data_IF_721319634772
#
_entry.id   IF_721319634772
#
_cell.length_a   1.000
_cell.length_b   1.000
_cell.length_c   1.000
_cell.angle_alpha   90.00
_cell.angle_beta   90.00
_cell.angle_gamma   90.00
#
_symmetry.space_group_name_H-M   'P 1'
#
loop_
_entity.id
_entity.type
_entity.pdbx_description
1 polymer ?
#
# COMPACT_ATOMS: atom_id res chain seq x y z
N UNK A 1 -9.55 -12.29 48.73
CA UNK A 1 -9.19 -11.36 49.71
C UNK A 1 -9.95 -9.78 49.26
N UNK A 2 -10.77 -10.03 50.78
CA UNK A 2 -11.64 -8.67 50.55
C UNK A 2 -10.73 -7.67 50.51
N UNK A 3 -10.91 -6.64 49.38
CA UNK A 3 -10.75 -5.52 49.39
C UNK A 3 -12.01 -4.31 50.18
N UNK A 4 -11.07 -3.24 50.65
CA UNK A 4 -12.22 -2.39 51.56
C UNK A 4 -12.62 -1.33 50.72
N UNK A 5 -13.89 -1.09 51.02
CA UNK A 5 -14.99 0.24 50.42
C UNK A 5 -14.63 1.55 50.95
N UNK A 6 -13.88 2.29 50.81
CA UNK A 6 -13.80 3.90 51.12
C UNK A 6 -15.18 4.24 51.28
N UNK A 7 -16.10 4.25 52.41
CA UNK A 7 -16.88 5.44 52.65
C UNK A 7 -16.14 6.98 52.69
N UNK A 8 -16.65 8.30 52.14
CA UNK A 8 -16.50 9.30 52.50
C UNK A 8 -17.40 9.89 53.37
N UNK A 9 -16.53 10.71 54.22
CA UNK A 9 -16.77 11.30 56.13
C UNK A 9 -17.12 12.39 55.35
N UNK A 10 -18.64 12.68 55.14
CA UNK A 10 -19.58 13.74 55.85
C UNK A 10 -19.62 14.27 57.16
N UNK A 11 -19.44 15.53 57.63
CA UNK A 11 -19.47 16.33 58.43
C UNK A 11 -20.73 17.12 58.01
N UNK A 12 -22.00 17.01 59.10
CA UNK A 12 -22.89 18.08 58.93
C UNK A 12 -23.15 18.97 60.43
N UNK A 13 -22.78 20.29 59.72
CA UNK A 13 -23.20 20.98 61.38
C UNK A 13 -24.05 22.37 60.46
N UNK A 14 -25.33 22.38 60.77
CA UNK A 14 -25.82 23.79 60.78
C UNK A 14 -26.01 24.30 62.18
N UNK A 15 -26.37 25.27 62.85
CA UNK A 15 -27.34 26.13 62.09
C UNK A 15 -26.88 28.05 61.55
N UNK A 16 -27.90 28.28 61.12
CA UNK A 16 -28.11 29.88 61.27
C UNK A 16 -28.34 30.83 62.53
N UNK A 17 -27.36 31.75 62.59
CA UNK A 17 -28.05 33.26 63.61
C UNK A 17 -27.65 34.26 62.52
N UNK A 18 -28.71 35.64 63.24
CA UNK A 18 -29.67 36.54 61.79
C UNK A 18 -28.67 37.66 62.09
N UNK A 19 -28.64 38.67 60.83
CA UNK A 19 -28.07 39.66 60.36
C UNK A 19 -27.08 40.64 60.97
N UNK A 20 -26.47 42.10 60.13
CA UNK A 20 -27.23 42.66 59.93
C UNK A 20 -26.80 43.02 58.33
N UNK A 21 -27.54 43.79 57.71
CA UNK A 21 -27.56 44.70 56.15
C UNK A 21 -26.27 45.56 56.19
N UNK A 22 -26.10 45.89 54.66
CA UNK A 22 -25.26 47.11 54.50
C UNK A 22 -23.93 46.44 53.96
N UNK A 23 -23.42 45.83 53.10
CA UNK A 23 -22.28 45.73 52.20
C UNK A 23 -22.39 44.91 50.54
N UNK A 24 -21.99 46.15 49.88
CA UNK A 24 -22.17 46.09 48.12
C UNK A 24 -21.46 44.42 47.27
N UNK A 25 -22.28 44.13 46.47
CA UNK A 25 -21.20 43.19 46.00
C UNK A 25 -19.76 42.66 45.63
N UNK A 26 -18.95 42.23 46.41
CA UNK A 26 -17.69 41.93 45.76
C UNK A 26 -17.57 40.84 44.56
N UNK A 27 -16.86 40.98 43.56
CA UNK A 27 -17.03 39.67 42.77
C UNK A 27 -16.26 38.46 42.97
N UNK A 28 -16.76 37.64 42.71
CA UNK A 28 -17.08 36.30 43.24
C UNK A 28 -15.60 35.66 42.61
N UNK A 29 -14.76 35.09 43.28
CA UNK A 29 -14.12 34.97 43.61
C UNK A 29 -13.68 33.58 42.48
N UNK A 30 -12.61 33.53 41.34
CA UNK A 30 -12.73 32.60 40.67
C UNK A 30 -11.96 31.08 41.83
N UNK A 31 -13.08 30.04 41.65
CA UNK A 31 -12.45 28.68 42.21
C UNK A 31 -11.32 28.08 42.38
N UNK A 32 -10.16 28.79 42.15
CA UNK A 32 -8.96 28.28 42.51
C UNK A 32 -8.69 26.36 42.81
N UNK A 33 -9.48 25.69 43.16
CA UNK A 33 -9.60 24.61 43.07
C UNK A 33 -9.88 23.87 40.99
N UNK A 34 -10.30 24.76 40.90
CA UNK A 34 -10.61 24.19 39.24
C UNK A 34 -9.47 24.22 38.12
N UNK A 35 -8.69 25.19 38.03
CA UNK A 35 -8.03 26.01 37.74
C UNK A 35 -6.55 24.83 38.11
N UNK A 36 -6.36 24.45 39.54
CA UNK A 36 -5.32 24.26 39.71
C UNK A 36 -5.48 22.92 39.40
N UNK A 37 -6.63 22.52 39.45
CA UNK A 37 -6.72 20.71 38.80
C UNK A 37 -6.37 20.86 36.83
N UNK A 38 -6.70 22.44 36.37
CA UNK A 38 -6.65 22.06 35.15
C UNK A 38 -5.09 22.11 34.62
N UNK A 39 -4.41 22.81 35.52
CA UNK A 39 -3.12 23.03 34.96
C UNK A 39 -2.20 21.65 35.50
N UNK A 40 -2.53 21.15 36.64
CA UNK A 40 -2.06 19.66 36.94
C UNK A 40 -1.99 18.85 35.64
N UNK A 41 -3.44 18.81 34.97
CA UNK A 41 -3.96 17.80 33.96
C UNK A 41 -2.81 18.54 32.76
N UNK A 42 -2.37 19.73 32.68
CA UNK A 42 -1.36 20.18 31.45
C UNK A 42 -0.26 19.76 31.29
N UNK A 43 0.22 19.68 33.17
CA UNK A 43 1.83 19.01 33.09
C UNK A 43 1.50 17.60 33.05
N UNK A 44 1.00 16.96 33.71
CA UNK A 44 0.99 15.42 32.98
C UNK A 44 0.73 15.06 31.10
N UNK A 45 -0.13 15.91 30.84
CA UNK A 45 -0.26 15.89 29.65
C UNK A 45 1.38 15.51 28.92
N UNK A 46 2.04 17.05 29.11
CA UNK A 46 2.92 17.50 28.49
C UNK A 46 4.49 16.69 28.99
N UNK A 47 4.41 16.59 30.12
CA UNK A 47 5.16 15.10 30.85
C UNK A 47 5.44 13.69 29.82
N UNK A 48 3.69 13.27 29.59
CA UNK A 48 3.80 12.28 28.71
C UNK A 48 4.60 12.50 27.91
N UNK A 49 3.83 13.72 26.89
CA UNK A 49 4.71 14.07 25.46
C UNK A 49 6.08 13.87 25.24
N UNK A 50 6.51 14.63 26.47
CA UNK A 50 7.85 15.03 26.42
C UNK A 50 8.58 13.30 26.62
N UNK A 51 8.14 12.65 27.87
CA UNK A 51 8.38 11.29 28.47
C UNK A 51 8.27 10.13 26.82
N UNK A 52 7.20 10.39 26.37
CA UNK A 52 6.98 9.98 24.83
C UNK A 52 8.08 10.14 23.64
N UNK A 53 8.73 11.63 23.65
CA UNK A 53 9.29 11.63 22.85
C UNK A 53 11.29 10.90 23.04
N UNK A 54 10.79 12.00 23.90
CA UNK A 54 12.71 11.07 25.02
C UNK A 54 13.02 9.55 24.25
N UNK A 55 11.63 8.87 24.78
CA UNK A 55 11.65 7.78 24.39
C UNK A 55 12.09 7.55 23.12
N UNK A 56 10.73 7.84 22.02
CA UNK A 56 11.43 7.31 20.89
C UNK A 56 13.14 8.28 19.90
N UNK A 57 13.65 9.30 20.72
CA UNK A 57 14.77 9.59 20.44
C UNK A 57 15.68 9.03 21.36
N UNK A 58 15.66 8.40 22.07
CA UNK A 58 16.64 7.21 23.19
C UNK A 58 16.67 6.00 21.96
N UNK A 59 15.44 5.40 21.63
CA UNK A 59 15.38 4.49 20.52
C UNK A 59 15.90 4.59 19.85
N UNK A 60 15.89 6.39 18.53
CA UNK A 60 17.05 6.12 17.89
C UNK A 60 18.45 6.51 17.83
N UNK A 61 18.37 6.60 18.91
CA UNK A 61 20.42 6.59 19.77
C UNK A 61 20.77 5.43 19.91
N UNK A 62 20.03 4.56 20.32
CA UNK A 62 20.06 3.05 20.45
C UNK A 62 20.25 2.33 19.51
N UNK A 63 19.21 2.52 18.50
CA UNK A 63 19.37 1.41 17.46
C UNK A 63 19.68 1.97 15.97
N UNK A 64 20.62 3.54 15.73
CA UNK A 64 20.86 3.67 14.70
C UNK A 64 22.66 3.44 14.55
N UNK A 65 22.92 2.53 13.81
CA UNK A 65 24.37 1.96 13.96
C UNK A 65 25.28 3.03 13.36
N UNK A 66 25.98 3.41 14.86
CA UNK A 66 26.75 5.04 14.24
C UNK A 66 27.83 4.12 13.34
N UNK A 67 27.94 4.86 12.14
CA UNK A 67 29.42 4.72 11.68
C UNK A 67 30.44 5.54 12.15
N UNK A 68 31.86 4.96 11.88
CA UNK A 68 32.93 5.61 13.04
C UNK A 68 33.25 7.10 12.35
N UNK A 69 33.70 7.54 13.80
CA UNK A 69 34.02 9.22 13.89
C UNK A 69 35.29 9.18 13.78
N UNK A 70 35.31 9.92 12.78
CA UNK A 70 36.48 10.70 12.40
C UNK A 70 36.64 11.88 12.44
N UNK A 71 37.23 12.86 13.50
CA UNK A 71 37.19 13.90 14.51
C UNK A 71 37.48 15.17 13.77
N UNK A 72 37.75 14.76 12.54
CA UNK A 72 38.42 16.31 11.86
C UNK A 72 36.93 16.71 10.34
N UNK A 73 36.02 16.79 10.76
CA UNK A 73 34.86 17.64 10.44
C UNK A 73 34.13 18.15 11.07
N UNK A 74 34.20 18.33 12.56
CA UNK A 74 34.02 19.82 13.17
C UNK A 74 34.87 21.09 12.76
N UNK A 75 34.03 21.93 11.65
CA UNK A 75 34.51 23.19 11.78
C UNK A 75 33.87 23.77 10.06
N UNK A 76 32.90 24.96 10.27
CA UNK A 76 32.56 25.26 8.93
C UNK A 76 31.07 24.87 8.52
N UNK A 77 30.02 25.51 8.45
CA UNK A 77 30.09 27.07 9.10
C UNK A 77 28.36 27.13 8.55
N UNK A 78 27.73 28.08 9.84
CA UNK A 78 26.77 28.55 10.10
C UNK A 78 26.55 29.40 8.53
N UNK A 79 25.72 30.65 8.27
CA UNK A 79 25.22 31.48 6.92
C UNK A 79 25.01 31.24 6.13
N UNK A 80 23.84 30.77 5.46
CA UNK A 80 23.20 32.08 4.48
C UNK A 80 21.59 31.50 4.56
N UNK A 81 20.94 32.11 5.39
CA UNK A 81 19.06 32.46 4.66
C UNK A 81 19.45 32.86 3.27
N UNK A 82 18.25 33.07 2.59
CA UNK A 82 17.96 34.09 2.07
C UNK A 82 16.21 33.75 1.88
N UNK A 83 15.81 34.95 2.90
CA UNK A 83 14.20 35.25 2.46
C UNK A 83 13.75 35.06 1.46
N UNK A 84 12.87 34.42 0.68
CA UNK A 84 12.04 34.61 -0.22
C UNK A 84 10.52 35.33 0.45
N UNK A 85 10.26 36.39 0.77
CA UNK A 85 8.75 36.57 1.10
C UNK A 85 7.90 36.65 0.37
N UNK A 86 6.86 35.56 0.47
CA UNK A 86 5.78 35.87 -0.37
C UNK A 86 4.54 36.61 0.17
N UNK A 87 4.30 37.42 -0.25
CA UNK A 87 3.59 38.87 0.10
C UNK A 87 2.31 37.80 0.21
N UNK A 88 0.99 38.67 1.27
CA UNK A 88 0.13 38.01 1.46
C UNK A 88 -0.83 38.58 0.63
N UNK A 89 -2.31 37.31 0.23
CA UNK A 89 -3.02 37.69 -0.72
C UNK A 89 -4.15 37.43 0.67
N UNK A 90 -4.87 38.28 1.52
CA UNK A 90 -6.07 38.10 2.26
C UNK A 90 -6.72 37.37 1.56
N UNK A 91 -7.19 36.06 2.12
CA UNK A 91 -8.11 35.06 0.93
C UNK A 91 -9.33 35.36 2.15
N UNK A 92 -9.88 36.90 1.64
CA UNK A 92 -11.77 36.69 1.94
C UNK A 92 -12.09 35.78 1.09
N UNK A 93 -12.88 34.76 1.93
CA UNK A 93 -13.86 33.95 1.88
C UNK A 93 -15.23 34.60 1.19
N UNK A 94 -15.12 34.54 -0.23
CA UNK A 94 -16.13 34.71 -0.94
C UNK A 94 -16.99 32.99 -1.05
N UNK A 95 -17.98 32.57 -0.39
CA UNK A 95 -18.56 31.46 -0.93
C UNK A 95 -19.05 31.88 -2.23
N UNK A 96 -18.17 31.18 -2.98
CA UNK A 96 -19.48 31.20 -4.38
C UNK A 96 -19.87 29.90 -4.82
N UNK A 97 -21.16 30.10 -4.45
CA UNK A 97 -21.66 29.01 -4.78
C UNK A 97 -21.48 28.53 -6.20
N UNK A 98 -21.10 27.28 -6.19
CA UNK A 98 -20.51 27.21 -7.95
C UNK A 98 -22.26 26.58 -8.27
N UNK A 99 -23.53 27.08 -8.60
CA UNK A 99 -24.34 26.58 -9.26
C UNK A 99 -23.45 25.53 -10.64
N UNK A 100 -23.79 23.93 -10.26
CA UNK A 100 -22.91 22.83 -11.52
C UNK A 100 -24.66 23.58 -12.52
N UNK A 101 -23.77 24.21 -13.31
CA UNK A 101 -24.71 24.36 -14.50
C UNK A 101 -24.25 23.01 -15.72
N UNK A 102 -25.57 21.65 -15.24
CA UNK A 102 -25.12 21.02 -16.03
C UNK A 102 -25.06 21.39 -17.58
N UNK A 103 -24.21 21.37 -18.40
CA UNK A 103 -23.99 21.35 -19.48
C UNK A 103 -24.60 20.49 -20.09
N UNK A 104 -25.80 19.87 -20.77
CA UNK A 104 -26.12 18.78 -21.57
C UNK A 104 -25.58 19.21 -22.31
N UNK A 105 -24.34 18.21 -23.16
CA UNK A 105 -23.93 18.11 -24.25
C UNK A 105 -24.52 16.99 -24.86
N UNK A 106 -25.57 17.68 -25.70
CA UNK A 106 -26.78 17.20 -26.40
C UNK A 106 -25.64 16.95 -27.27
N UNK A 107 -25.53 15.87 -27.50
CA UNK A 107 -24.08 15.13 -28.49
C UNK A 107 -25.51 14.51 -29.96
N UNK A 108 -25.63 15.73 -30.97
CA UNK A 108 -26.35 15.69 -32.07
C UNK A 108 -25.66 14.71 -32.59
N UNK A 109 -25.54 13.25 -33.10
CA UNK A 109 -25.48 12.83 -33.82
C UNK A 109 -26.39 13.07 -35.35
N UNK A 110 -25.53 13.78 -35.95
CA UNK A 110 -26.12 14.21 -37.01
C UNK A 110 -25.23 13.27 -38.10
N UNK A 111 -26.29 12.44 -38.27
CA UNK A 111 -26.21 11.51 -39.38
C UNK A 111 -26.31 11.97 -40.52
N UNK A 112 -24.96 12.89 -40.75
CA UNK A 112 -25.03 13.32 -42.09
C UNK A 112 -25.01 12.40 -43.67
N UNK A 113 -26.33 12.20 -43.52
CA UNK A 113 -26.78 11.59 -45.26
C UNK A 113 -25.62 11.96 -46.46
N UNK A 114 -25.10 11.36 -46.99
CA UNK A 114 -23.91 11.51 -47.23
C UNK A 114 -24.48 11.99 -48.67
N UNK A 115 -24.85 13.51 -48.93
CA UNK A 115 -24.82 14.26 -49.84
C UNK A 115 -23.79 15.08 -50.54
N UNK A 116 -23.74 14.48 -51.75
CA UNK A 116 -22.08 14.51 -52.46
C UNK A 116 -22.39 16.49 -52.53
N UNK A 117 -21.44 17.20 -52.36
CA UNK A 117 -20.94 18.35 -52.67
C UNK A 117 -21.17 19.64 -51.57
N UNK A 118 -20.47 20.09 -50.77
CA UNK A 118 -19.96 21.59 -50.42
C UNK A 118 -19.15 21.50 -49.29
N UNK A 119 -18.38 22.87 -49.55
CA UNK A 119 -16.99 23.00 -49.33
C UNK A 119 -17.09 23.61 -47.42
N UNK A 120 -16.25 23.01 -46.83
CA UNK A 120 -15.42 23.73 -45.53
C UNK A 120 -16.31 24.23 -44.73
N UNK A 121 -15.91 23.91 -43.27
CA UNK A 121 -14.50 24.52 -42.86
C UNK A 121 -13.92 23.47 -41.98
N UNK A 122 -12.11 23.45 -41.85
CA UNK A 122 -11.65 22.95 -41.22
C UNK A 122 -11.69 22.69 -39.54
N UNK A 123 -12.06 21.64 -38.84
CA UNK A 123 -11.45 20.93 -37.48
C UNK A 123 -10.29 20.63 -37.34
N UNK A 124 -10.04 21.38 -36.24
CA UNK A 124 -8.42 21.33 -35.70
C UNK A 124 -8.52 19.96 -35.31
N UNK A 125 -7.62 18.94 -36.30
CA UNK A 125 -7.14 16.99 -35.92
C UNK A 125 -6.27 17.10 -34.67
N UNK A 126 -7.25 17.20 -33.41
CA UNK A 126 -6.17 16.58 -32.01
C UNK A 126 -5.69 15.21 -32.52
N UNK A 127 -4.40 15.31 -33.05
CA UNK A 127 -3.96 13.93 -33.60
C UNK A 127 -3.48 13.17 -32.00
N UNK A 128 -4.68 12.29 -31.50
CA UNK A 128 -4.81 11.55 -30.81
C UNK A 128 -3.05 10.74 -30.92
N UNK A 129 -2.23 10.56 -29.70
CA UNK A 129 -1.07 9.76 -29.55
C UNK A 129 -0.98 8.39 -30.50
N UNK A 130 -0.50 7.23 -31.08
CA UNK A 130 -0.42 6.16 -31.26
C UNK A 130 -0.89 5.56 -29.91
N UNK A 131 -1.44 4.49 -29.47
CA UNK A 131 -2.51 3.37 -28.99
C UNK A 131 -0.90 2.18 -28.56
N UNK A 132 -0.42 1.78 -28.13
CA UNK A 132 0.42 0.49 -27.47
C UNK A 132 -0.44 -0.63 -27.41
N UNK A 133 -0.70 -1.79 -28.09
CA UNK A 133 -0.79 -3.09 -28.01
C UNK A 133 0.71 -3.81 -27.88
N UNK A 134 0.66 -4.43 -26.41
CA UNK A 134 2.42 -4.64 -26.54
C UNK A 134 3.49 -3.84 -26.81
N UNK A 135 4.04 -4.48 -27.58
CA UNK A 135 5.25 -3.22 -27.94
C UNK A 135 5.26 -2.56 -29.85
N UNK A 136 3.75 -2.48 -29.95
CA UNK A 136 4.22 -2.40 -31.48
C UNK A 136 2.52 -0.72 -30.97
N UNK A 137 2.95 0.19 -32.15
CA UNK A 137 2.15 1.02 -31.66
C UNK A 137 0.89 0.84 -32.76
N UNK A 138 -0.27 1.23 -32.45
CA UNK A 138 -1.67 1.17 -33.06
C UNK A 138 -1.75 2.57 -33.11
N UNK A 139 -2.07 3.00 -34.62
CA UNK A 139 -2.40 4.34 -35.21
C UNK A 139 -3.80 4.43 -34.64
N UNK A 140 -4.31 5.24 -34.06
CA UNK A 140 -5.76 5.52 -33.71
C UNK A 140 -6.09 6.49 -34.58
N UNK A 141 -7.19 6.06 -36.06
CA UNK A 141 -7.27 6.75 -36.80
C UNK A 141 -8.17 8.18 -36.21
N UNK A 142 -8.47 9.02 -36.78
CA UNK A 142 -8.87 10.56 -36.66
C UNK A 142 -10.28 10.27 -36.56
N UNK A 143 -10.92 10.74 -36.00
CA UNK A 143 -12.65 10.48 -35.17
C UNK A 143 -13.23 11.02 -35.98
N UNK A 144 -14.30 10.93 -36.86
CA UNK A 144 -14.99 10.02 -36.67
C UNK A 144 -14.39 8.89 -37.18
N UNK A 145 -14.50 7.51 -36.58
CA UNK A 145 -14.12 6.18 -36.96
C UNK A 145 -15.07 6.02 -38.19
N UNK A 146 -14.62 5.47 -39.63
CA UNK A 146 -15.49 5.51 -40.80
C UNK A 146 -16.48 4.61 -41.16
N UNK A 147 -16.13 3.47 -40.25
CA UNK A 147 -17.31 2.74 -40.25
C UNK A 147 -17.11 1.63 -39.20
N UNK A 148 -18.51 1.25 -38.05
CA UNK A 148 -18.28 1.07 -36.74
C UNK A 148 -18.50 -0.70 -37.23
N UNK A 149 -18.73 -1.62 -38.58
CA UNK A 149 -18.31 -2.59 -38.81
C UNK A 149 -16.34 -3.02 -39.00
N UNK A 150 -16.38 -2.10 -38.98
CA UNK A 150 -14.52 -2.17 -39.35
C UNK A 150 -14.04 -1.78 -38.21
N UNK A 151 -14.54 -0.96 -36.80
CA UNK A 151 -14.26 -1.28 -35.79
C UNK A 151 -14.23 -2.53 -35.02
N UNK A 152 -15.75 -2.92 -35.42
CA UNK A 152 -15.67 -4.67 -34.10
C UNK A 152 -15.02 -5.63 -35.20
N UNK A 153 -14.46 -5.27 -36.08
CA UNK A 153 -13.44 -6.20 -36.69
C UNK A 153 -11.93 -6.20 -36.20
N UNK A 154 -11.54 -4.80 -36.05
CA UNK A 154 -10.52 -4.46 -35.84
C UNK A 154 -10.44 -4.97 -33.95
N UNK A 155 -11.37 -4.73 -33.06
CA UNK A 155 -11.58 -5.14 -32.06
C UNK A 155 -11.40 -6.44 -32.03
N UNK A 156 -11.66 -7.60 -32.82
CA UNK A 156 -11.97 -9.45 -33.05
C UNK A 156 -10.07 -9.11 -33.18
N UNK A 157 -9.85 -8.74 -34.19
CA UNK A 157 -7.95 -8.85 -34.19
C UNK A 157 -7.53 -8.81 -33.43
N UNK A 158 -7.07 -7.42 -32.53
CA UNK A 158 -6.54 -6.62 -31.26
C UNK A 158 -7.42 -8.10 -30.14
N UNK A 159 -7.98 -8.36 -30.01
CA UNK A 159 -8.39 -9.93 -29.15
C UNK A 159 -7.92 -11.16 -29.48
N UNK A 160 -8.26 -11.52 -30.48
CA UNK A 160 -7.00 -12.57 -30.93
C UNK A 160 -5.56 -12.77 -31.13
N UNK A 161 -5.18 -11.15 -31.47
CA UNK A 161 -3.57 -10.66 -31.20
C UNK A 161 -2.87 -10.90 -30.33
N UNK A 162 -4.17 -10.39 -28.76
CA UNK A 162 -3.98 -10.34 -27.20
C UNK A 162 -3.74 -11.72 -26.88
N UNK A 163 -4.91 -12.71 -27.62
CA UNK A 163 -5.04 -13.84 -26.83
C UNK A 163 -3.41 -15.06 -27.38
N UNK A 164 -3.15 -14.77 -28.51
CA UNK A 164 -2.08 -15.56 -28.87
C UNK A 164 -0.57 -14.76 -28.51
N UNK A 165 -0.59 -13.92 -27.92
CA UNK A 165 0.32 -12.57 -27.22
C UNK A 165 0.75 -13.81 -25.99
N UNK A 166 -0.37 -13.66 -25.40
CA UNK A 166 -0.50 -14.56 -24.05
C UNK A 166 -0.40 -15.87 -23.79
N UNK A 167 -1.01 -17.05 -24.96
CA UNK A 167 -0.33 -18.28 -25.55
C UNK A 167 0.98 -18.32 -25.70
N UNK A 168 1.44 -17.33 -26.69
CA UNK A 168 3.07 -17.30 -27.42
C UNK A 168 4.09 -16.65 -26.06
N UNK A 169 3.23 -16.31 -25.14
CA UNK A 169 4.68 -16.10 -23.95
C UNK A 169 4.86 -17.48 -23.25
N UNK A 170 3.48 -18.27 -23.09
CA UNK A 170 3.70 -19.86 -22.93
C UNK A 170 4.22 -20.81 -23.57
N UNK A 171 4.26 -20.67 -24.68
CA UNK A 171 4.89 -21.55 -25.91
C UNK A 171 6.34 -21.92 -25.53
N UNK A 172 6.68 -21.69 -24.54
CA UNK A 172 7.97 -22.35 -23.44
C UNK A 172 7.91 -22.96 -21.95
N UNK A 173 7.07 -22.14 -21.80
CA UNK A 173 6.04 -22.23 -20.65
C UNK A 173 5.46 -23.65 -20.11
N UNK A 174 5.70 -24.43 -19.51
CA UNK A 174 4.74 -25.43 -19.47
C UNK A 174 2.80 -25.10 -18.86
N UNK A 175 1.98 -25.69 -18.58
CA UNK A 175 0.56 -25.05 -18.61
C UNK A 175 0.57 -24.41 -17.72
N UNK A 176 0.02 -23.42 -16.82
CA UNK A 176 0.28 -22.80 -15.51
C UNK A 176 -0.45 -23.18 -14.34
N UNK A 177 0.03 -23.79 -13.51
CA UNK A 177 -0.61 -23.79 -12.56
C UNK A 177 -2.01 -23.78 -11.97
N UNK A 178 -2.94 -24.13 -11.51
CA UNK A 178 -3.79 -23.67 -11.09
C UNK A 178 -4.09 -23.01 -9.68
N UNK A 179 -4.67 -21.95 -10.14
CA UNK A 179 -4.49 -20.73 -8.92
C UNK A 179 -6.10 -20.75 -7.31
N UNK A 180 -5.42 -21.07 -6.46
CA UNK A 180 -6.72 -21.22 -5.65
C UNK A 180 -6.78 -19.82 -5.17
N UNK A 181 -7.53 -18.71 -5.25
CA UNK A 181 -7.55 -17.43 -4.19
C UNK A 181 -8.41 -18.07 -3.20
N UNK A 182 -7.79 -17.18 -1.85
CA UNK A 182 -8.26 -17.47 -0.74
C UNK A 182 -8.87 -15.92 -0.45
N UNK A 183 -10.16 -15.88 0.20
CA UNK A 183 -11.13 -14.69 0.11
C UNK A 183 -11.44 -14.90 1.84
N UNK A 184 -10.96 -14.72 2.90
CA UNK A 184 -11.59 -14.35 4.12
C UNK A 184 -12.61 -12.97 4.02
N UNK A 185 -14.77 -13.37 4.50
CA UNK A 185 -15.34 -12.41 4.65
C UNK A 185 -15.33 -11.60 6.30
N UNK A 186 -15.62 -10.45 5.99
CA UNK A 186 -16.11 -9.91 7.36
C UNK A 186 -17.13 -9.46 6.92
N UNK A 187 -18.13 -9.00 8.18
CA UNK A 187 -19.49 -8.60 8.32
C UNK A 187 -19.24 -7.12 7.92
N UNK A 188 -19.60 -6.62 6.67
CA UNK A 188 -19.10 -5.19 6.49
C UNK A 188 -20.02 -5.03 5.20
N UNK A 189 -21.03 -3.54 5.50
CA UNK A 189 -21.62 -3.30 4.43
C UNK A 189 -21.02 -3.18 2.91
N UNK A 190 -19.82 -2.99 2.59
CA UNK A 190 -19.63 -3.57 1.25
C UNK A 190 -19.02 -4.70 0.94
N UNK A 191 -19.88 -5.77 2.21
CA UNK A 191 -19.11 -7.11 1.45
C UNK A 191 -19.36 -8.05 0.00
N UNK A 192 -20.55 -7.63 -0.13
CA UNK A 192 -21.25 -7.62 -1.41
C UNK A 192 -20.55 -7.07 -2.53
N UNK A 193 -20.39 -5.97 -2.55
CA UNK A 193 -19.75 -4.90 -4.05
C UNK A 193 -18.25 -5.05 -4.08
N UNK A 194 -17.43 -5.83 -2.36
CA UNK A 194 -16.65 -6.02 -2.55
C UNK A 194 -15.83 -7.20 -3.68
N UNK A 195 -16.79 -8.22 -2.81
CA UNK A 195 -16.28 -9.61 -3.83
C UNK A 195 -17.20 -9.75 -4.99
N UNK A 196 -17.82 -8.89 -5.31
CA UNK A 196 -18.28 -8.53 -6.83
C UNK A 196 -17.05 -7.82 -7.71
N UNK A 197 -16.46 -7.43 -7.27
CA UNK A 197 -15.33 -6.73 -7.73
C UNK A 197 -14.36 -7.45 -7.67
N UNK A 198 -14.17 -8.17 -6.85
CA UNK A 198 -12.96 -9.74 -6.26
C UNK A 198 -13.21 -10.41 -7.40
N UNK A 199 -14.60 -10.90 -7.95
CA UNK A 199 -14.81 -11.90 -9.25
C UNK A 199 -14.87 -11.15 -10.68
N UNK A 200 -14.75 -9.95 -10.80
CA UNK A 200 -14.66 -9.47 -11.52
C UNK A 200 -13.46 -9.43 -12.45
N UNK A 201 -12.47 -9.33 -11.38
CA UNK A 201 -10.75 -9.55 -11.34
C UNK A 201 -10.33 -10.70 -11.79
N UNK A 202 -11.28 -11.84 -10.61
CA UNK A 202 -10.41 -13.09 -10.89
C UNK A 202 -11.10 -13.67 -11.82
N UNK A 203 -11.83 -13.36 -12.69
CA UNK A 203 -12.27 -13.54 -14.15
C UNK A 203 -11.15 -13.12 -15.24
N UNK A 204 -10.49 -12.53 -15.05
CA UNK A 204 -9.34 -12.40 -15.86
C UNK A 204 -7.49 -12.83 -15.59
N UNK A 205 -8.27 -14.06 -14.76
CA UNK A 205 -6.71 -14.38 -14.83
C UNK A 205 -6.83 -15.48 -15.51
N UNK A 206 -5.74 -15.77 -16.39
CA UNK A 206 -5.55 -16.45 -17.37
C UNK A 206 -5.56 -18.36 -16.78
N UNK A 207 -5.13 -18.18 -15.52
CA UNK A 207 -5.00 -19.67 -15.40
C UNK A 207 -6.22 -20.49 -14.52
N UNK A 208 -6.48 -21.50 -14.60
CA UNK A 208 -7.58 -22.51 -13.75
C UNK A 208 -7.69 -21.44 -12.37
N UNK A 209 -8.58 -21.49 -12.43
CA UNK A 209 -8.91 -20.78 -10.89
C UNK A 209 -10.07 -20.99 -10.16
N UNK A 210 -9.78 -21.73 -8.64
CA UNK A 210 -10.91 -22.10 -8.12
C UNK A 210 -10.97 -20.71 -6.71
N UNK A 211 -11.96 -19.92 -6.60
CA UNK A 211 -12.00 -18.95 -5.45
C UNK A 211 -12.88 -19.70 -4.12
N UNK A 212 -11.73 -20.00 -3.03
CA UNK A 212 -12.31 -20.27 -1.66
C UNK A 212 -12.86 -19.32 -0.96
N UNK A 213 -14.01 -18.92 -0.69
CA UNK A 213 -14.59 -17.92 0.13
C UNK A 213 -14.97 -18.34 1.39
N UNK A 214 -14.39 -17.99 2.44
CA UNK A 214 -14.25 -17.72 4.11
C UNK A 214 -15.36 -17.41 4.54
N UNK A 215 -16.88 -17.62 5.32
CA UNK A 215 -17.51 -17.05 6.01
C UNK A 215 -17.10 -16.88 7.49
N UNK A 216 -17.25 -16.09 8.44
CA UNK A 216 -17.34 -16.08 9.83
C UNK A 216 -19.02 -16.78 10.13
N UNK A 217 -18.87 -18.06 11.26
CA UNK A 217 -19.99 -18.14 11.85
C UNK A 217 -20.68 -18.71 10.74
N UNK A 218 -21.87 -18.68 9.84
CA UNK A 218 -22.97 -19.61 8.52
C UNK A 218 -22.48 -18.59 7.57
N UNK A 219 -23.14 -19.22 6.44
CA UNK A 219 -23.31 -19.09 5.00
C UNK A 219 -24.51 -18.20 4.94
N UNK A 220 -23.93 -17.01 4.25
CA UNK A 220 -25.07 -16.35 3.81
C UNK A 220 -25.71 -16.18 2.04
N UNK A 221 -26.75 -16.48 2.25
CA UNK A 221 -27.49 -16.19 1.14
C UNK A 221 -27.14 -14.94 -0.03
N UNK A 222 -26.74 -13.77 0.83
CA UNK A 222 -25.85 -12.63 -0.13
C UNK A 222 -24.27 -13.41 -0.71
N UNK A 223 -23.68 -14.03 0.18
CA UNK A 223 -22.32 -14.29 -0.71
C UNK A 223 -22.66 -15.49 -1.46
N UNK A 224 -23.64 -16.22 -0.88
CA UNK A 224 -23.93 -17.78 -1.81
C UNK A 224 -24.29 -17.11 -2.98
N UNK A 225 -25.10 -15.78 -2.93
CA UNK A 225 -25.64 -15.07 -4.46
C UNK A 225 -24.95 -14.38 -5.52
N UNK A 226 -23.52 -13.61 -4.63
CA UNK A 226 -22.64 -13.57 -5.48
C UNK A 226 -21.78 -14.58 -6.27
N UNK A 227 -21.43 -15.40 -5.18
CA UNK A 227 -20.67 -16.58 -5.67
C UNK A 227 -21.42 -17.36 -7.01
N UNK A 228 -22.85 -17.28 -6.76
CA UNK A 228 -23.46 -18.20 -8.23
C UNK A 228 -23.45 -17.13 -9.17
N UNK A 229 -23.43 -16.05 -9.08
CA UNK A 229 -23.30 -15.40 -10.45
C UNK A 229 -21.89 -15.00 -10.87
N UNK A 230 -20.95 -15.50 -10.28
CA UNK A 230 -19.05 -15.18 -10.69
C UNK A 230 -19.20 -15.80 -12.10
N UNK A 231 -19.35 -16.59 -12.05
CA UNK A 231 -19.03 -17.83 -13.01
C UNK A 231 -17.57 -18.28 -12.73
N UNK A 232 -17.11 -18.42 -11.90
CA UNK A 232 -16.06 -19.33 -11.28
C UNK A 232 -16.00 -20.72 -10.83
N UNK A 233 -15.02 -21.30 -10.26
CA UNK A 233 -15.14 -22.68 -9.90
C UNK A 233 -15.03 -21.84 -8.44
N UNK A 234 -16.10 -22.30 -7.42
CA UNK A 234 -15.64 -21.71 -6.25
C UNK A 234 -15.93 -22.45 -5.05
N UNK A 235 -15.52 -22.55 -3.93
CA UNK A 235 -15.70 -23.06 -2.33
C UNK A 235 -16.13 -22.55 -1.77
N UNK A 236 -17.37 -22.57 -1.17
CA UNK A 236 -18.18 -21.77 -0.14
C UNK A 236 -17.60 -22.34 1.11
N UNK A 237 -16.58 -21.54 2.35
CA UNK A 237 -16.91 -22.40 3.60
C UNK A 237 -17.05 -21.58 4.84
N UNK A 238 -17.31 -21.97 5.93
CA UNK A 238 -17.31 -21.19 6.99
C UNK A 238 -16.08 -21.94 7.52
N UNK A 239 -15.82 -21.11 8.36
CA UNK A 239 -14.41 -20.85 9.22
C UNK A 239 -14.72 -20.52 10.88
N UNK A 240 -13.67 -21.14 11.72
CA UNK A 240 -13.91 -20.85 13.39
C UNK A 240 -13.49 -19.49 13.56
N UNK A 241 -14.09 -18.90 14.38
CA UNK A 241 -13.82 -17.09 14.77
C UNK A 241 -13.99 -16.06 14.04
N UNK A 242 -13.70 -15.33 14.45
CA UNK A 242 -13.76 -13.89 13.85
C UNK A 242 -12.95 -13.00 13.37
N UNK A 243 -11.85 -13.55 13.22
CA UNK A 243 -10.66 -13.23 13.21
C UNK A 243 -10.06 -13.53 11.32
N UNK A 244 -9.96 -12.42 10.21
CA UNK A 244 -9.66 -12.98 9.19
C UNK A 244 -8.30 -14.15 9.05
N UNK A 245 -7.63 -14.04 10.11
CA UNK A 245 -5.99 -14.90 10.07
C UNK A 245 -6.69 -15.80 10.08
N UNK A 246 -7.50 -16.16 10.99
CA UNK A 246 -8.32 -17.71 11.63
C UNK A 246 -9.19 -18.37 10.22
N UNK A 247 -9.53 -17.57 9.49
CA UNK A 247 -10.47 -17.53 8.46
C UNK A 247 -9.54 -18.05 7.36
N UNK A 248 -8.11 -17.34 7.35
CA UNK A 248 -7.14 -18.01 6.45
C UNK A 248 -6.90 -19.33 6.48
N UNK A 249 -6.30 -18.81 7.49
CA UNK A 249 -5.53 -20.76 8.27
C UNK A 249 -6.49 -21.44 8.01
N UNK A 250 -7.82 -21.35 8.07
CA UNK A 250 -9.00 -22.49 8.14
C UNK A 250 -9.30 -23.09 6.56
N UNK A 251 -9.11 -22.12 5.68
CA UNK A 251 -8.93 -22.00 3.83
C UNK A 251 -7.57 -22.57 4.04
N UNK A 252 -6.66 -22.67 4.33
CA UNK A 252 -5.28 -23.59 3.99
C UNK A 252 -5.80 -25.16 4.42
N UNK A 253 -6.17 -25.28 5.60
CA UNK A 253 -6.54 -26.55 6.45
C UNK A 253 -7.50 -27.32 5.06
N UNK A 254 -8.31 -26.67 4.71
CA UNK A 254 -9.16 -27.19 3.74
C UNK A 254 -8.49 -27.57 2.33
N UNK A 255 -7.56 -26.92 1.90
CA UNK A 255 -6.66 -26.70 0.72
C UNK A 255 -5.93 -28.02 1.54
N UNK A 256 -5.10 -28.67 2.39
CA UNK A 256 -4.67 -29.67 2.73
C UNK A 256 -5.51 -30.69 2.90
N UNK A 257 -6.57 -30.78 3.02
CA UNK A 257 -7.10 -31.89 3.39
C UNK A 257 -8.01 -32.65 2.20
N UNK A 258 -8.04 -31.78 1.14
CA UNK A 258 -8.73 -31.70 0.01
C UNK A 258 -7.44 -32.17 -1.35
N UNK A 259 -6.23 -32.04 -0.78
CA UNK A 259 -5.04 -32.20 -1.46
C UNK A 259 -5.20 -31.47 -3.25
N UNK A 260 -6.14 -29.69 -3.15
CA UNK A 260 -5.79 -29.07 -3.92
C UNK A 260 -4.06 -28.89 -4.43
N UNK A 261 -4.13 -28.86 -5.52
CA UNK A 261 -2.64 -28.77 -6.16
C UNK A 261 -2.58 -27.47 -6.88
N UNK A 262 -2.21 -26.58 -6.96
CA UNK A 262 -1.85 -25.03 -7.38
C UNK A 262 -0.93 -24.09 -6.56
N UNK A 263 -1.74 -23.03 -6.58
CA UNK A 263 -0.77 -21.88 -6.22
C UNK A 263 -2.01 -20.55 -5.67
N UNK A 264 -1.86 -20.99 -4.22
CA UNK A 264 -2.71 -20.02 -3.34
C UNK A 264 -1.87 -19.02 -3.45
N UNK A 265 -3.23 -18.01 -3.58
CA UNK A 265 -2.99 -16.57 -3.71
C UNK A 265 -3.81 -15.81 -2.55
N UNK A 266 -3.04 -14.75 -1.75
CA UNK A 266 -4.66 -14.38 -0.61
C UNK A 266 -5.11 -13.03 -1.32
N UNK A 267 -6.43 -13.63 -1.57
CA UNK A 267 -7.47 -12.22 -2.07
C UNK A 267 -8.40 -11.60 -1.30
N UNK A 268 -7.92 -10.93 -0.80
CA UNK A 268 -8.89 -10.38 0.93
C UNK A 268 -9.76 -9.67 0.01
N UNK A 269 -11.21 -9.08 0.85
CA UNK A 269 -12.41 -8.85 0.39
C UNK A 269 -12.15 -7.36 0.04
N UNK A 270 -11.37 -6.65 0.85
CA UNK A 270 -10.68 -4.86 0.44
C UNK A 270 -9.66 -5.07 -0.08
N UNK A 271 -8.55 -6.16 -0.70
CA UNK A 271 -7.78 -6.19 -1.70
C UNK A 271 -8.21 -5.68 -3.24
N UNK A 272 -7.42 -5.06 -3.78
CA UNK A 272 -7.10 -4.32 -5.57
C UNK A 272 -5.89 -5.34 -5.92
N UNK A 273 -6.22 -6.43 -6.75
CA UNK A 273 -5.24 -7.17 -7.30
C UNK A 273 -4.89 -6.50 -8.78
N UNK A 274 -3.66 -6.82 -8.78
CA UNK A 274 -3.27 -7.07 -10.63
C UNK A 274 -3.51 -7.96 -10.89
N UNK A 275 -3.43 -7.81 -11.86
CA UNK A 275 -3.27 -9.61 -12.99
C UNK A 275 -2.45 -10.04 -13.06
N UNK A 276 -0.79 -9.32 -13.16
CA UNK A 276 0.23 -9.14 -13.15
C UNK A 276 0.69 -10.62 -12.02
N UNK A 277 0.02 -9.95 -10.73
CA UNK A 277 -0.20 -11.02 -9.58
C UNK A 277 0.65 -12.33 -9.80
N UNK A 278 -0.81 -12.76 -10.48
CA UNK A 278 -1.23 -14.13 -10.62
C UNK A 278 -0.23 -14.42 -11.82
N UNK A 279 0.59 -13.61 -12.80
CA UNK A 279 1.57 -14.08 -13.75
C UNK A 279 2.90 -14.37 -12.65
N UNK A 280 3.06 -13.59 -11.99
CA UNK A 280 4.27 -13.19 -10.77
C UNK A 280 4.23 -14.85 -9.62
N UNK A 281 2.80 -15.30 -9.16
CA UNK A 281 2.90 -15.95 -8.21
C UNK A 281 2.90 -17.28 -8.95
N UNK A 282 3.24 -17.61 -10.23
CA UNK A 282 3.42 -19.00 -11.28
C UNK A 282 4.97 -19.20 -11.14
N UNK A 283 5.83 -18.40 -10.47
CA UNK A 283 7.27 -18.72 -10.30
C UNK A 283 7.78 -18.94 -8.66
N UNK A 284 6.42 -19.17 -8.09
CA UNK A 284 6.76 -19.75 -6.68
C UNK A 284 7.27 -21.23 -6.45
N UNK A 285 8.23 -21.37 -5.77
CA UNK A 285 8.36 -23.16 -5.54
C UNK A 285 7.76 -23.36 -4.42
N UNK A 286 7.74 -22.74 -3.42
CA UNK A 286 6.87 -23.47 -2.02
C UNK A 286 6.28 -21.88 -1.41
N UNK A 287 7.13 -20.45 -0.79
CA UNK A 287 6.74 -19.44 -0.45
C UNK A 287 7.43 -18.34 -1.08
N UNK A 288 6.38 -17.21 -1.71
CA UNK A 288 7.18 -16.37 -2.23
C UNK A 288 6.70 -15.38 -1.37
N UNK A 289 7.13 -13.95 -1.66
CA UNK A 289 6.85 -12.65 -1.05
C UNK A 289 6.33 -11.65 -1.95
N UNK A 290 5.37 -10.69 -2.39
CA UNK A 290 5.35 -9.82 -3.76
C UNK A 290 5.27 -8.29 -3.13
N UNK A 291 5.60 -7.17 -3.54
CA UNK A 291 5.09 -6.03 -3.46
C UNK A 291 3.73 -5.82 -3.28
N UNK A 292 3.06 -5.17 -2.00
CA UNK A 292 2.10 -4.91 -1.83
C UNK A 292 1.94 -3.29 -1.37
N UNK A 293 1.07 -2.27 -2.30
CA UNK A 293 0.83 -1.34 -1.77
C UNK A 293 -0.15 -1.61 -0.67
N UNK A 294 -0.24 -0.61 0.69
CA UNK A 294 -0.83 -0.20 1.77
C UNK A 294 -1.53 0.62 1.88
N UNK A 295 -2.65 1.31 1.40
CA UNK A 295 -3.79 2.37 2.21
C UNK A 295 -3.96 2.62 3.67
N UNK A 296 -3.64 3.43 4.28
CA UNK A 296 -4.03 3.48 5.56
C UNK A 296 -3.77 4.92 6.45
N UNK A 297 -3.61 5.11 7.56
CA UNK A 297 -3.44 5.83 8.50
C UNK A 297 -2.16 5.74 9.09
N UNK A 298 -0.83 6.36 8.64
CA UNK A 298 0.07 6.28 10.10
C UNK A 298 -0.02 7.83 10.67
N UNK A 299 0.15 7.59 12.69
CA UNK A 299 0.56 8.59 13.05
C UNK A 299 -0.62 9.92 13.03
N UNK A 300 -1.92 9.76 11.95
CA UNK A 300 -2.70 10.50 11.84
C UNK A 300 -2.87 11.37 10.67
N UNK A 301 -1.84 10.65 9.60
CA UNK A 301 -1.59 11.06 8.47
C UNK A 301 -2.12 10.17 7.45
N UNK A 302 -2.75 9.85 6.71
CA UNK A 302 -3.60 9.45 5.42
C UNK A 302 -1.66 9.16 4.63
N UNK A 303 -1.70 7.88 4.90
CA UNK A 303 -0.56 7.39 3.67
C UNK A 303 -0.62 6.62 2.63
N UNK A 304 0.21 6.39 2.22
CA UNK A 304 0.31 4.97 1.05
C UNK A 304 1.70 5.03 0.83
N UNK A 305 1.90 3.76 1.11
CA UNK A 305 3.38 2.81 1.44
C UNK A 305 3.50 1.55 1.13
N UNK A 306 4.66 1.17 0.42
CA UNK A 306 4.99 -0.29 -0.30
C UNK A 306 5.35 -1.33 0.67
N UNK A 307 4.60 -2.29 1.52
CA UNK A 307 5.46 -3.48 1.78
C UNK A 307 6.13 -4.53 0.61
N UNK A 308 7.46 -4.44 0.94
CA UNK A 308 7.90 -5.20 -0.11
C UNK A 308 9.12 -6.14 0.18
N UNK A 309 9.74 -7.44 -0.40
CA UNK A 309 10.80 -8.12 -0.02
C UNK A 309 11.63 -6.88 -0.52
N UNK A 310 12.89 -7.22 0.03
CA UNK A 310 14.08 -6.11 -0.45
C UNK A 310 15.26 -7.03 -0.53
N UNK A 311 16.04 -7.04 -1.26
CA UNK A 311 16.97 -8.05 -1.73
C UNK A 311 18.32 -7.18 -2.15
N UNK A 312 19.46 -8.48 -1.78
CA UNK A 312 20.86 -7.75 -2.25
C UNK A 312 20.86 -7.24 -3.62
N UNK A 313 22.06 -7.31 -4.25
CA UNK A 313 22.62 -7.17 -5.32
C UNK A 313 22.12 -8.35 -6.27
N UNK A 314 22.39 -9.59 -5.45
CA UNK A 314 22.46 -11.05 -5.92
C UNK A 314 21.22 -11.36 -6.15
N UNK A 315 20.23 -10.57 -5.88
CA UNK A 315 18.66 -11.15 -5.80
C UNK A 315 18.11 -12.18 -4.26
N UNK A 316 19.08 -11.73 -3.32
CA UNK A 316 18.79 -12.86 -2.26
C UNK A 316 18.15 -11.89 -1.18
N UNK A 317 17.06 -12.63 -0.73
CA UNK A 317 16.08 -11.81 0.22
C UNK A 317 17.26 -11.32 1.46
N UNK A 318 17.32 -10.16 1.59
CA UNK A 318 17.86 -9.30 2.99
C UNK A 318 17.03 -9.16 4.19
N UNK A 319 15.56 -8.87 3.49
CA UNK A 319 14.41 -8.07 4.85
C UNK A 319 13.20 -7.88 4.10
N UNK A 320 12.32 -7.26 5.06
CA UNK A 320 10.86 -6.65 4.34
C UNK A 320 11.04 -5.30 4.77
N UNK A 321 10.33 -4.84 3.41
CA UNK A 321 10.42 -2.87 3.70
C UNK A 321 8.51 -3.12 4.52
N UNK A 322 8.74 -2.58 5.34
CA UNK A 322 7.48 -2.28 5.88
C UNK A 322 6.91 -0.59 6.24
N UNK A 323 7.68 -0.05 5.54
CA UNK A 323 7.26 1.48 5.87
C UNK A 323 8.52 2.12 4.91
N UNK A 324 8.12 3.34 4.32
CA UNK A 324 9.07 3.90 3.86
C UNK A 324 10.49 4.17 3.95
N UNK A 325 10.81 4.44 5.53
CA UNK A 325 11.98 4.34 5.74
C UNK A 325 12.29 3.01 6.59
N UNK A 326 11.86 1.62 6.82
CA UNK A 326 11.68 0.61 7.87
C UNK A 326 12.36 0.00 6.76
N UNK A 327 13.25 -1.01 6.80
CA UNK A 327 13.74 -2.47 6.15
C UNK A 327 13.83 -3.18 7.29
N UNK A 328 12.95 -4.29 7.56
CA UNK A 328 13.37 -5.25 8.45
C UNK A 328 14.02 -6.33 8.78
N UNK A 329 15.11 -6.49 8.29
CA UNK A 329 16.08 -7.63 8.13
C UNK A 329 15.28 -9.46 8.62
N UNK A 330 15.52 -10.08 7.54
CA UNK A 330 14.94 -11.73 7.54
C UNK A 330 15.63 -12.28 8.69
N UNK A 331 16.49 -12.15 9.40
CA UNK A 331 16.76 -13.02 10.17
C UNK A 331 15.82 -12.64 11.69
N UNK A 332 15.03 -11.28 11.84
CA UNK A 332 14.78 -10.87 12.87
C UNK A 332 13.30 -11.29 12.74
N UNK A 333 13.07 -12.46 12.90
CA UNK A 333 11.33 -13.31 12.56
C UNK A 333 10.72 -12.52 14.00
N UNK A 334 11.29 -12.27 15.17
CA UNK A 334 10.65 -11.62 16.67
C UNK A 334 10.03 -10.13 16.29
N UNK A 335 10.77 -9.46 15.29
CA UNK A 335 10.04 -8.04 14.97
C UNK A 335 8.87 -8.23 13.81
N UNK A 336 9.72 -9.12 12.60
CA UNK A 336 8.45 -9.53 11.63
C UNK A 336 7.49 -10.17 11.53
N UNK A 337 7.27 -11.27 12.92
CA UNK A 337 5.79 -11.47 13.50
C UNK A 337 5.04 -10.03 14.43
N UNK A 338 5.45 -9.48 15.21
CA UNK A 338 5.13 -8.02 15.63
C UNK A 338 4.65 -6.75 14.76
N UNK A 339 5.22 -7.59 13.62
CA UNK A 339 4.61 -6.29 11.97
C UNK A 339 3.48 -6.63 11.66
N UNK A 340 2.69 -5.82 11.03
CA UNK A 340 1.51 -6.50 10.24
C UNK A 340 2.05 -6.23 8.57
N UNK A 341 2.44 -7.75 8.39
CA UNK A 341 2.95 -7.95 7.07
C UNK A 341 1.39 -8.77 6.71
N UNK A 342 1.23 -7.69 5.54
CA UNK A 342 -0.32 -8.41 4.44
C UNK A 342 -0.57 -9.77 3.77
N UNK A 343 -1.47 -10.10 3.96
CA UNK A 343 -1.25 -11.51 3.73
C UNK A 343 -1.68 -11.63 1.86
N UNK A 344 -2.22 -10.68 1.36
CA UNK A 344 -1.88 -10.57 -0.02
C UNK A 344 -0.30 -9.95 -0.41
N UNK A 345 0.52 -9.84 -0.12
CA UNK A 345 1.78 -9.93 0.38
C UNK A 345 2.57 -11.17 -0.12
N UNK A 346 1.53 -12.60 -0.08
CA UNK A 346 2.42 -13.53 -0.47
C UNK A 346 1.64 -14.44 -0.65
N UNK A 347 2.36 -15.46 -1.35
CA UNK A 347 1.88 -16.47 -1.93
C UNK A 347 2.47 -17.73 -1.77
N UNK A 348 1.60 -19.19 -1.53
CA UNK A 348 2.29 -20.51 -1.31
C UNK A 348 1.92 -21.53 -2.44
N UNK A 349 2.64 -22.37 -2.61
CA UNK A 349 2.12 -23.72 -3.26
C UNK A 349 1.92 -24.62 -2.51
N UNK A 350 0.58 -24.82 -2.89
CA UNK A 350 -0.40 -25.43 -2.22
C UNK A 350 0.24 -26.76 -1.76
N UNK A 351 1.03 -27.39 -2.27
CA UNK A 351 2.13 -28.49 -1.91
C UNK A 351 2.90 -28.76 -1.04
N UNK A 352 2.95 -27.94 -0.53
CA UNK A 352 3.86 -27.02 0.59
C UNK A 352 3.34 -27.74 1.80
N UNK A 353 1.71 -27.16 1.85
CA UNK A 353 0.81 -27.32 2.78
C UNK A 353 0.51 -29.15 3.10
N UNK A 354 0.75 -29.63 2.39
CA UNK A 354 0.50 -31.05 2.37
C UNK A 354 1.15 -32.16 3.57
N UNK A 355 0.50 -32.50 4.39
CA UNK A 355 1.48 -33.52 5.88
C UNK A 355 2.36 -34.30 5.17
N UNK A 356 1.74 -35.28 3.89
CA UNK A 356 3.06 -36.40 3.19
C UNK A 356 3.74 -35.85 2.36
N UNK A 357 3.48 -34.83 2.14
CA UNK A 357 4.35 -34.76 0.64
C UNK A 357 6.20 -34.32 1.13
N UNK A 358 6.44 -35.46 0.40
CA UNK A 358 8.08 -35.69 0.32
C UNK A 358 8.92 -34.08 0.59
N UNK A 359 8.40 -33.30 -0.46
CA UNK A 359 8.74 -32.31 -0.94
C UNK A 359 8.34 -31.10 -0.01
N UNK A 360 7.45 -31.19 1.10
CA UNK A 360 7.18 -30.05 1.74
C UNK A 360 8.27 -29.63 2.64
N UNK A 361 9.22 -28.31 2.51
CA UNK A 361 10.31 -28.14 3.21
C UNK A 361 9.95 -27.95 4.75
N UNK A 362 11.74 -28.80 5.74
CA UNK A 362 11.50 -28.13 6.80
C UNK A 362 10.68 -27.06 7.41
N UNK A 363 11.25 -25.60 6.75
CA UNK A 363 11.03 -24.42 7.17
C UNK A 363 9.62 -24.72 6.97
N UNK A 364 8.82 -25.12 6.18
CA UNK A 364 7.80 -24.51 6.24
C UNK A 364 6.47 -25.56 7.53
N UNK A 365 5.88 -24.32 8.09
CA UNK A 365 5.59 -24.58 9.56
C UNK A 365 4.16 -25.11 9.19
N UNK A 366 3.73 -25.85 10.40
CA UNK A 366 2.54 -26.77 10.15
C UNK A 366 1.22 -25.97 10.43
N UNK A 367 0.42 -26.13 9.91
CA UNK A 367 -0.44 -25.81 9.86
C UNK A 367 -1.46 -26.03 11.24
N UNK A 368 -1.44 -27.05 11.86
CA UNK A 368 -1.68 -27.49 13.13
C UNK A 368 -1.11 -26.84 14.27
N UNK A 369 0.43 -26.33 13.85
CA UNK A 369 1.40 -25.48 14.54
C UNK A 369 1.24 -23.90 15.06
N UNK A 370 0.47 -23.91 13.74
CA UNK A 370 0.51 -22.21 13.00
C UNK A 370 -0.72 -21.31 14.66
N UNK A 371 -0.39 -20.51 14.84
CA UNK A 371 -0.88 -19.67 15.33
C UNK A 371 -2.34 -19.03 14.98
N UNK A 372 -3.52 -19.71 15.10
CA UNK A 372 -5.07 -19.31 14.20
C UNK A 372 -5.07 -17.96 13.94
N UNK A 373 -4.67 -17.05 15.14
CA UNK A 373 -4.65 -15.56 15.44
C UNK A 373 -3.76 -14.65 14.59
N UNK A 374 -2.74 -15.46 14.08
CA UNK A 374 -1.35 -14.89 13.50
C UNK A 374 -1.29 -13.94 12.90
N UNK A 375 -1.31 -12.25 12.79
CA UNK A 375 -1.51 -11.64 12.14
C UNK A 375 -1.45 -10.87 11.00
N UNK A 376 0.60 -11.75 10.91
CA UNK A 376 1.09 -12.06 9.85
C UNK A 376 1.47 -13.44 9.28
N UNK A 377 1.80 -13.26 7.82
CA UNK A 377 1.53 -14.55 6.77
C UNK A 377 2.73 -15.54 6.93
N UNK A 378 3.76 -15.09 7.96
CA UNK A 378 5.09 -15.58 7.85
C UNK A 378 5.06 -16.43 9.22
N UNK A 379 3.49 -16.31 9.91
CA UNK A 379 3.17 -17.58 10.81
C UNK A 379 3.01 -18.65 10.12
N UNK A 380 3.28 -18.85 8.69
CA UNK A 380 3.30 -20.10 7.70
C UNK A 380 4.81 -21.18 7.92
N UNK A 381 6.17 -19.90 8.31
CA UNK A 381 7.26 -20.49 7.86
C UNK A 381 7.86 -20.61 9.12
N UNK A 382 8.81 -21.28 9.31
CA UNK A 382 9.82 -20.85 10.63
C UNK A 382 11.29 -20.48 10.25
N UNK A 383 11.53 -19.83 9.08
CA UNK A 383 12.93 -19.16 9.01
C UNK A 383 12.13 -18.37 7.43
N UNK A 384 12.02 -17.25 7.76
CA UNK A 384 11.35 -16.29 7.17
C UNK A 384 12.78 -15.57 5.88
N UNK A 385 13.73 -16.45 6.05
CA UNK A 385 14.87 -15.59 5.10
C UNK A 385 14.95 -16.54 3.79
N UNK A 386 14.12 -17.67 4.17
CA UNK A 386 14.23 -18.87 2.61
C UNK A 386 12.76 -18.72 1.99
N UNK A 387 11.75 -17.05 2.05
CA UNK A 387 11.06 -16.92 1.31
C UNK A 387 11.34 -16.09 0.19
N UNK A 388 10.99 -16.81 -1.25
CA UNK A 388 11.25 -16.47 -2.19
C UNK A 388 10.92 -15.02 -2.90
N UNK A 389 11.90 -13.60 -2.83
CA UNK A 389 11.44 -12.56 -3.24
C UNK A 389 10.58 -12.78 -4.92
N UNK A 390 9.70 -12.46 -4.88
CA UNK A 390 8.91 -12.83 -6.43
C UNK A 390 9.19 -11.03 -6.58
N UNK A 391 8.68 -10.88 -7.97
CA UNK A 391 8.99 -9.27 -9.00
C UNK A 391 10.11 -8.55 -8.55
N UNK A 392 11.78 -9.62 -8.68
CA UNK A 392 12.93 -9.16 -8.65
C UNK A 392 12.86 -7.38 -7.39
N UNK A 393 12.21 -7.77 -6.02
CA UNK A 393 12.14 -7.00 -5.10
C UNK A 393 11.63 -5.52 -6.23
N UNK A 394 10.91 -5.29 -7.28
CA UNK A 394 10.65 -4.29 -7.66
C UNK A 394 9.90 -3.16 -6.59
N UNK A 395 9.90 -2.21 -7.40
CA UNK A 395 9.00 -1.10 -6.42
C UNK A 395 7.27 -0.53 -6.82
N UNK A 396 7.38 -1.72 -7.78
CA UNK A 396 5.81 -1.55 -8.13
C UNK A 396 4.67 -2.65 -7.14
N UNK A 397 3.87 -2.19 -6.66
CA UNK A 397 2.51 -2.60 -6.13
C UNK A 397 1.97 -3.83 -7.42
N UNK A 398 1.86 -4.79 -6.88
CA UNK A 398 0.71 -6.08 -7.13
C UNK A 398 -0.46 -5.91 -7.06
N UNK A 399 -0.50 -5.53 -5.52
CA UNK A 399 -1.99 -5.58 -5.02
C UNK A 399 -1.86 -4.12 -3.81
N UNK A 400 -2.84 -3.67 -3.82
CA UNK A 400 -3.26 -3.04 -2.64
C UNK A 400 -3.82 -3.32 -1.99
N UNK A 401 -3.54 -3.50 -0.64
CA UNK A 401 -4.50 -3.62 0.62
C UNK A 401 -4.62 -2.37 1.22
N UNK A 402 -6.43 -1.94 1.73
CA UNK A 402 -6.85 -1.39 2.26
C UNK A 402 -6.47 -1.59 3.87
N UNK A 403 -5.96 -1.10 4.78
CA UNK A 403 -6.13 -1.21 6.25
C UNK A 403 -7.46 -0.46 6.58
N UNK A 404 -8.13 -1.35 6.97
CA UNK A 404 -9.53 -1.10 7.76
C UNK A 404 -9.50 0.34 8.31
N UNK A 405 -9.54 1.26 8.07
CA UNK A 405 -9.70 2.98 8.68
C UNK A 405 -10.45 3.08 7.69
N UNK A 406 -11.78 3.98 8.38
CA UNK A 406 -12.81 4.28 7.91
C UNK A 406 -12.36 6.02 7.38
N UNK A 407 -11.46 5.89 7.25
CA UNK A 407 -10.39 7.05 6.61
C UNK A 407 -9.92 7.11 5.26
N UNK A 408 -11.05 5.99 4.69
CA UNK A 408 -10.13 5.57 3.16
C UNK A 408 -10.24 7.14 2.76
N UNK A 409 -11.17 8.10 2.92
CA UNK A 409 -11.68 9.07 2.23
C UNK A 409 -10.62 10.15 2.57
N UNK A 410 -9.80 10.13 3.01
CA UNK A 410 -8.62 11.15 2.93
C UNK A 410 -7.35 10.74 2.30
N UNK A 411 -6.94 9.12 2.20
CA UNK A 411 -5.97 8.69 1.51
C UNK A 411 -5.92 8.77 0.27
N UNK A 412 -5.38 9.79 -0.17
CA UNK A 412 -5.20 10.25 -1.93
C UNK A 412 -4.47 9.00 -2.30
N UNK A 413 -5.19 8.27 -3.12
CA UNK A 413 -4.56 6.82 -3.89
C UNK A 413 -3.11 7.39 -5.01
N UNK A 414 -2.02 6.79 -4.79
CA UNK A 414 -0.75 7.33 -5.88
C UNK A 414 -1.69 7.17 -7.49
N UNK A 415 -0.71 7.96 -8.20
CA UNK A 415 -1.24 8.39 -9.72
C UNK A 415 -0.69 6.62 -10.31
N UNK A 416 0.11 6.10 -9.95
CA UNK A 416 0.50 5.12 -10.51
C UNK A 416 0.62 3.84 -9.43
N UNK A 417 1.29 2.89 -9.73
CA UNK A 417 1.24 1.44 -8.71
C UNK A 417 2.93 1.51 -8.48
N UNK A 418 3.65 2.41 -8.95
CA UNK A 418 4.86 2.76 -8.66
C UNK A 418 5.02 3.73 -7.76
N UNK A 419 5.70 3.08 -6.53
CA UNK A 419 5.69 4.25 -5.50
C UNK A 419 7.43 4.41 -5.59
N UNK A 420 7.85 5.62 -6.06
CA UNK A 420 8.87 5.98 -5.33
C UNK A 420 9.85 5.95 -4.26
N UNK A 421 10.75 5.05 -3.65
CA UNK A 421 10.86 5.70 -2.58
C UNK A 421 11.50 7.30 -2.57
N UNK A 422 11.46 7.55 -1.62
CA UNK A 422 12.18 8.69 -0.63
C UNK A 422 13.70 8.35 -1.21
N UNK A 423 14.48 9.79 -2.36
CA UNK A 423 15.50 9.53 -2.19
C UNK A 423 16.47 9.65 -0.91
N UNK A 424 16.84 8.19 -0.61
CA UNK A 424 17.74 7.80 0.80
C UNK A 424 19.04 9.21 -0.52
N UNK A 425 19.65 9.90 0.01
CA UNK A 425 20.16 11.61 -0.45
C UNK A 425 21.43 10.58 0.42
N UNK A 426 21.87 9.57 -0.20
CA UNK A 426 23.28 9.22 -0.34
C UNK A 426 24.44 9.88 -0.75
N UNK A 427 24.29 11.48 -0.56
CA UNK A 427 25.02 12.57 -0.68
C UNK A 427 26.22 12.36 -0.35
N UNK A 428 26.82 11.18 -0.44
CA UNK A 428 28.27 11.47 -1.06
C UNK A 428 28.86 10.03 -1.41
N UNK A 429 29.82 10.37 -2.47
CA UNK A 429 31.10 9.28 -3.03
C UNK A 429 30.38 8.86 -4.69
N UNK A 430 30.03 9.85 -5.10
CA UNK A 430 30.46 9.66 -6.81
C UNK A 430 31.33 11.44 -6.65
N UNK A 431 32.57 11.07 -5.86
CA UNK A 431 33.62 12.37 -6.34
C UNK A 431 34.39 11.52 -7.36
N UNK A 432 33.76 11.73 -8.75
CA UNK A 432 34.50 11.86 -9.98
C UNK A 432 35.99 11.79 -9.96
N UNK A 433 36.78 10.66 -9.91
CA UNK A 433 38.68 10.92 -9.62
C UNK A 433 38.43 11.62 -11.19
N UNK A 434 38.48 12.78 -11.94
CA UNK A 434 39.06 12.92 -12.87
C UNK A 434 40.82 12.74 -12.94
N UNK A 435 41.08 12.27 -14.35
CA UNK A 435 42.26 12.02 -14.20
C UNK A 435 43.14 13.54 -14.31
N UNK A 436 44.37 13.31 -13.38
CA UNK A 436 45.47 14.72 -13.50
C UNK A 436 45.96 13.96 -15.22
N UNK A 437 45.81 14.96 -16.29
CA UNK A 437 46.85 15.19 -17.27
C UNK A 437 47.18 16.24 -17.44
N UNK A 438 48.17 16.91 -17.06
CA UNK A 438 49.21 17.45 -18.02
C UNK A 438 50.17 18.33 -17.13
N UNK A 439 51.37 17.73 -17.56
CA UNK A 439 52.95 18.02 -16.54
C UNK A 439 53.24 19.71 -17.32
N UNK A 440 53.74 20.53 -15.95
CA UNK A 440 54.26 22.10 -16.24
C UNK A 440 55.32 22.03 -16.77
N UNK A 441 55.25 22.06 -17.89
CA UNK A 441 56.79 22.88 -18.37
C UNK A 441 56.47 24.38 -18.14
N UNK A 442 57.91 25.01 -17.08
CA UNK A 442 57.82 25.97 -17.02
C UNK A 442 59.13 26.48 -17.84
N UNK A 443 58.70 27.39 -19.19
CA UNK A 443 59.62 28.12 -19.07
C UNK A 443 59.26 29.70 -20.09
N UNK A 444 58.90 30.86 -18.97
CA UNK A 444 59.45 32.16 -19.12
C UNK A 444 60.51 32.90 -19.67
N UNK A 445 60.81 33.31 -20.29
CA UNK A 445 62.08 34.51 -20.54
C UNK A 445 62.03 35.21 -21.53
N UNK A 446 61.15 36.28 -21.94
CA UNK A 446 61.66 37.22 -22.66
C UNK A 446 61.49 37.82 -24.13
N UNK A 447 60.25 38.62 -24.41
CA UNK A 447 60.38 39.25 -25.08
C UNK A 447 61.44 40.93 -24.52
N UNK A 448 62.05 41.13 -25.96
CA UNK A 448 62.49 42.75 -26.31
C UNK A 448 63.95 42.30 -26.19
N UNK A 449 64.71 43.04 -27.39
CA UNK A 449 64.58 44.29 -27.90
C UNK A 449 65.44 44.43 -29.46
N UNK A 450 64.88 45.15 -30.17
CA UNK A 450 65.25 45.23 -31.44
C UNK A 450 65.11 47.07 -31.38
N UNK A 451 66.41 47.55 -31.48
CA UNK A 451 67.05 48.93 -32.15
C UNK A 451 68.28 49.26 -32.07
N UNK A 452 69.03 49.75 -32.75
CA UNK A 452 70.14 50.08 -33.14
C UNK A 452 71.76 49.93 -32.74
#
# INVERSE_FOLDING_TARGET
>A
MKLPLLRPLWPGLGPAAAGPPDAAPEPAKPSLPATWLLLHALFCATSMAVGFRFSRLIVFLLFLPTPPINPAAHLVSLVSSPAVALAGANATATITTTTTTTTTVTTTTTTVAADIGGAHPHHHHHRHGPVFVGRHPIRVRAWPHPDPSELLKAHRILAAVQNAQRSTKRRGAGPARPVIAVTPTTTSALQVPSLTSLAHTLRLVDAQLVWIVVEPGNRTDAVAAVLSRSNLDFLHITGPGDSTASLRIHALREIRTKRMDGIVVFADENSILRTELFDEAQKVTTVGAVPVGILGEDDGASESFLQAPSCDAEGNLVGYRVSEETVLPANRSDMLMASRLEWSGFVVNARALWEDAKERPVWVRDLDDADPRAASPLALVTDAGRVEPLASCVQAALAWSSLRSDSIHEVKFPHEWKIDPPSLNTGARQQTVQPETQPMQATLASTEDQQH
#
